data_IF_631145399221
#
_entry.id   IF_631145399221
#
_cell.length_a   1.000
_cell.length_b   1.000
_cell.length_c   1.000
_cell.angle_alpha   90.00
_cell.angle_beta   90.00
_cell.angle_gamma   90.00
#
_symmetry.space_group_name_H-M   'P 1'
#
loop_
_entity.id
_entity.type
_entity.pdbx_description
1 polymer ?
#
# COMPACT_ATOMS: atom_id res chain seq x y z
N UNK A 1 -41.45 0.06 1.30
CA UNK A 1 -39.95 0.22 1.91
C UNK A 1 -38.77 -0.71 1.19
N UNK A 2 -38.06 -0.47 0.57
CA UNK A 2 -36.91 -1.20 0.16
C UNK A 2 -36.12 -0.87 1.28
N UNK A 3 -35.98 -2.07 2.31
CA UNK A 3 -34.74 -2.48 3.02
C UNK A 3 -33.41 -2.49 2.71
N UNK A 4 -32.77 -1.45 2.15
CA UNK A 4 -31.46 -1.50 1.70
C UNK A 4 -30.42 -1.82 2.94
N UNK A 5 -30.36 -3.49 2.30
CA UNK A 5 -29.50 -4.43 3.26
C UNK A 5 -28.18 -3.81 3.02
N UNK A 6 -27.72 -3.41 4.21
CA UNK A 6 -26.55 -2.54 4.11
C UNK A 6 -25.37 -3.89 4.14
N UNK A 7 -24.85 -4.04 2.68
CA UNK A 7 -23.53 -4.62 2.44
C UNK A 7 -22.78 -4.60 3.22
N UNK A 8 -22.37 -5.92 4.41
CA UNK A 8 -20.71 -6.21 4.99
C UNK A 8 -19.88 -5.10 4.70
N UNK A 9 -19.21 -3.92 5.33
CA UNK A 9 -18.36 -3.33 5.43
C UNK A 9 -17.35 -4.02 5.03
N UNK A 10 -17.03 -4.04 3.29
CA UNK A 10 -15.28 -4.77 3.30
C UNK A 10 -14.61 -3.90 4.48
N UNK A 11 -13.82 -4.83 4.82
CA UNK A 11 -12.74 -4.44 6.10
C UNK A 11 -11.89 -3.39 5.67
N UNK A 12 -11.62 -2.03 5.94
CA UNK A 12 -10.53 -1.44 6.18
C UNK A 12 -9.39 -2.18 5.25
N UNK A 13 -9.22 -3.49 5.91
CA UNK A 13 -7.67 -4.05 5.41
C UNK A 13 -8.26 -4.66 3.43
N UNK A 14 -9.54 -5.04 3.17
CA UNK A 14 -9.72 -5.40 1.73
C UNK A 14 -9.03 -3.75 1.08
N UNK A 15 -10.01 -2.97 1.03
CA UNK A 15 -9.78 -1.51 0.93
C UNK A 15 -8.21 -1.26 0.45
N UNK A 16 -7.35 -1.17 1.36
CA UNK A 16 -5.89 -1.04 1.45
C UNK A 16 -5.21 -2.02 0.83
N UNK A 17 -5.78 -3.75 0.70
CA UNK A 17 -5.09 -4.54 -0.46
C UNK A 17 -5.13 -4.35 -1.65
N UNK A 18 -6.25 -3.74 -1.84
CA UNK A 18 -7.04 -3.39 -3.45
C UNK A 18 -6.12 -2.02 -4.07
N UNK A 19 -6.25 -1.16 -3.14
CA UNK A 19 -5.56 0.33 -3.13
C UNK A 19 -3.52 -0.07 -3.39
N UNK A 20 -3.12 -0.84 -3.01
CA UNK A 20 -1.92 -1.70 -3.15
C UNK A 20 -1.94 -2.41 -4.35
N UNK A 21 -2.46 -3.34 -4.35
CA UNK A 21 -2.44 -4.34 -5.94
C UNK A 21 -2.96 -3.07 -7.12
N UNK A 22 -3.47 -2.22 -7.02
CA UNK A 22 -3.42 -1.35 -8.09
C UNK A 22 -2.06 -0.43 -8.58
N UNK A 23 -1.65 -0.10 -7.26
CA UNK A 23 0.02 0.13 -7.34
C UNK A 23 1.04 -0.19 -7.60
N UNK A 24 0.68 -1.76 -7.22
CA UNK A 24 1.53 -2.37 -7.99
C UNK A 24 1.71 -3.04 -9.12
N UNK A 25 0.15 -2.89 -9.78
CA UNK A 25 -0.05 -3.11 -10.96
C UNK A 25 0.51 -2.29 -11.88
N UNK A 26 0.34 -0.69 -11.56
CA UNK A 26 0.29 0.18 -12.43
C UNK A 26 1.86 0.71 -12.74
N UNK A 27 2.77 0.68 -11.21
CA UNK A 27 3.64 1.25 -10.90
C UNK A 27 3.84 3.21 -11.40
N UNK A 28 2.90 3.50 -10.30
CA UNK A 28 2.96 5.28 -10.25
C UNK A 28 4.09 5.92 -10.36
N UNK A 29 4.82 6.87 -11.38
CA UNK A 29 5.90 7.19 -10.81
C UNK A 29 5.23 8.44 -9.72
N UNK A 30 6.18 8.99 -9.32
CA UNK A 30 5.80 10.41 -7.98
C UNK A 30 5.03 11.53 -8.72
N UNK A 31 4.68 11.71 -9.76
CA UNK A 31 3.86 12.79 -10.15
C UNK A 31 2.88 12.30 -11.67
N UNK A 32 3.23 10.87 -11.79
CA UNK A 32 2.82 10.47 -12.46
C UNK A 32 1.20 10.38 -12.96
N UNK A 33 0.63 10.17 -14.32
CA UNK A 33 -1.09 9.78 -14.46
C UNK A 33 -1.61 9.01 -14.12
N UNK A 34 -0.73 7.88 -13.77
CA UNK A 34 -1.17 7.01 -12.82
C UNK A 34 -2.50 6.70 -11.59
N UNK A 35 -1.58 8.05 -10.63
CA UNK A 35 -2.25 8.49 -9.57
C UNK A 35 -3.44 8.79 -9.97
N UNK A 36 -3.86 9.29 -10.84
CA UNK A 36 -5.33 9.61 -11.27
C UNK A 36 -5.97 8.85 -11.93
N UNK A 37 -5.74 7.40 -12.71
CA UNK A 37 -6.28 6.28 -12.67
C UNK A 37 -6.36 5.24 -11.44
N UNK A 38 -5.63 5.55 -10.65
CA UNK A 38 -5.69 4.64 -9.91
C UNK A 38 -6.79 5.17 -8.70
N UNK A 39 -6.47 6.53 -8.29
CA UNK A 39 -8.10 6.97 -7.56
C UNK A 39 -9.32 6.91 -8.34
N UNK A 40 -9.52 6.98 -9.49
CA UNK A 40 -10.70 6.69 -10.05
C UNK A 40 -10.89 5.18 -9.99
N UNK A 41 -10.45 4.29 -10.02
CA UNK A 41 -10.31 3.03 -9.62
C UNK A 41 -10.76 2.86 -8.35
N UNK A 42 -10.18 2.90 -7.49
CA UNK A 42 -10.45 2.99 -6.00
C UNK A 42 -11.77 3.69 -5.56
N UNK A 43 -12.22 4.86 -6.07
CA UNK A 43 -13.26 5.66 -5.81
C UNK A 43 -14.57 4.69 -5.86
N UNK A 44 -14.58 4.25 -7.28
CA UNK A 44 -15.22 3.58 -8.08
C UNK A 44 -15.42 2.34 -7.44
N UNK A 45 -14.49 1.52 -6.97
CA UNK A 45 -14.57 0.25 -6.09
C UNK A 45 -15.49 0.85 -5.04
N UNK A 46 -15.44 1.91 -4.23
CA UNK A 46 -15.77 2.02 -2.78
C UNK A 46 -17.29 2.24 -3.16
N UNK A 47 -18.19 2.96 -4.28
CA UNK A 47 -19.10 3.26 -4.53
C UNK A 47 -19.92 2.26 -4.96
N UNK A 48 -19.39 1.22 -5.81
CA UNK A 48 -19.85 0.52 -6.62
C UNK A 48 -20.05 -0.80 -5.67
N UNK A 49 -19.08 -1.04 -4.20
CA UNK A 49 -19.60 -1.77 -3.09
C UNK A 49 -20.58 -1.46 -2.07
N UNK A 50 -21.16 0.02 -2.39
CA UNK A 50 -21.84 0.93 -1.54
C UNK A 50 -21.46 1.18 -0.02
N UNK A 51 -19.95 1.00 -0.34
CA UNK A 51 -19.01 2.32 1.24
C UNK A 51 -19.17 2.98 1.21
N UNK A 52 -18.90 3.79 0.33
CA UNK A 52 -19.47 5.02 -0.07
C UNK A 52 -20.13 5.70 -0.79
N UNK A 53 -20.86 6.33 -0.37
CA UNK A 53 -21.84 7.21 -0.43
C UNK A 53 -22.27 7.82 -2.33
N UNK A 54 -20.85 8.43 -2.28
CA UNK A 54 -20.22 8.99 -3.40
C UNK A 54 -19.36 8.17 -4.54
N UNK A 55 -19.14 8.90 -6.06
CA UNK A 55 -17.46 8.25 -6.20
C UNK A 55 -16.38 9.08 -6.04
N UNK A 56 -16.46 9.77 -4.99
CA UNK A 56 -15.79 11.37 -4.46
C UNK A 56 -15.11 10.64 -3.03
N UNK A 57 -14.71 9.54 -2.63
CA UNK A 57 -13.69 9.24 -1.54
C UNK A 57 -12.52 10.22 -1.25
N UNK A 58 -11.74 9.86 -2.35
CA UNK A 58 -10.19 10.92 -2.73
C UNK A 58 -10.77 11.87 -3.47
N UNK A 59 -10.78 13.45 -3.37
CA UNK A 59 -10.93 14.63 -4.22
C UNK A 59 -9.88 14.59 -5.22
N UNK A 60 -8.93 14.06 -4.78
CA UNK A 60 -7.95 14.28 -5.76
C UNK A 60 -6.76 12.95 -5.69
N UNK A 61 -5.83 12.95 -6.81
CA UNK A 61 -5.30 12.14 -7.30
C UNK A 61 -3.79 12.44 -6.41
N UNK A 62 -3.73 13.43 -5.19
CA UNK A 62 -3.07 13.77 -4.79
C UNK A 62 -2.73 13.34 -3.39
N UNK A 63 -4.58 13.23 -3.03
CA UNK A 63 -5.28 12.87 -1.81
C UNK A 63 -4.86 11.42 -1.44
N UNK A 64 -5.29 10.33 -2.66
CA UNK A 64 -5.25 9.10 -2.77
C UNK A 64 -3.23 9.21 -2.53
N UNK A 65 -2.87 9.58 -3.14
CA UNK A 65 -1.25 9.63 -3.08
C UNK A 65 -0.59 9.79 -1.66
N UNK A 66 -1.09 10.66 -0.95
CA UNK A 66 -0.89 10.95 0.72
C UNK A 66 -1.10 9.90 1.22
N UNK A 67 -2.45 9.63 0.59
CA UNK A 67 -3.21 8.36 2.05
C UNK A 67 -1.65 6.90 1.75
N UNK A 68 -1.43 6.52 0.63
CA UNK A 68 -0.51 5.64 0.30
C UNK A 68 0.77 5.93 1.01
N UNK A 69 1.26 7.30 1.00
CA UNK A 69 2.44 7.70 1.71
C UNK A 69 2.29 7.38 3.07
N UNK A 70 1.38 7.81 3.71
CA UNK A 70 0.90 7.46 5.28
C UNK A 70 0.35 5.77 5.51
N UNK A 71 0.49 4.89 4.23
CA UNK A 71 0.21 3.73 4.66
C UNK A 71 1.52 2.85 4.71
N UNK A 72 2.27 3.67 3.86
CA UNK A 72 4.26 2.29 3.40
C UNK A 72 4.92 3.51 4.80
N UNK A 73 4.54 4.26 5.56
CA UNK A 73 5.30 5.00 6.49
C UNK A 73 5.44 3.94 7.13
N UNK A 74 7.47 4.05 7.29
CA UNK A 74 7.85 2.60 7.97
C UNK A 74 7.83 1.45 7.64
N UNK A 75 7.43 1.30 6.59
CA UNK A 75 7.80 0.19 5.97
C UNK A 75 9.19 0.12 5.53
N UNK A 76 10.34 -0.83 6.05
CA UNK A 76 11.57 -0.74 5.65
C UNK A 76 11.58 -2.32 5.10
N UNK A 77 12.20 -2.65 3.82
CA UNK A 77 12.73 -3.66 3.62
C UNK A 77 13.75 -4.20 4.69
N UNK A 78 13.43 -5.21 5.07
CA UNK A 78 14.22 -6.27 5.89
C UNK A 78 15.51 -6.32 5.24
N UNK A 79 16.51 -6.13 4.94
CA UNK A 79 17.73 -6.94 4.60
C UNK A 79 17.46 -8.24 5.01
N UNK A 80 17.48 -9.34 4.01
CA UNK A 80 17.34 -10.77 3.84
C UNK A 80 18.96 -11.04 4.07
N UNK A 81 19.40 -10.70 5.65
CA UNK A 81 20.43 -11.81 6.29
C UNK A 81 19.75 -12.70 6.41
N UNK A 82 20.70 -13.58 5.29
CA UNK A 82 20.29 -15.15 5.60
C UNK A 82 20.70 -16.02 7.04
N UNK A 83 19.71 -15.93 7.69
CA UNK A 83 19.50 -16.70 9.12
C UNK A 83 18.66 -17.76 8.83
N UNK A 84 19.14 -19.18 9.35
CA UNK A 84 18.91 -20.34 9.50
C UNK A 84 17.85 -20.41 10.07
N UNK A 85 16.87 -21.62 9.37
CA UNK A 85 16.11 -22.12 9.94
C UNK A 85 16.30 -23.33 10.94
N UNK A 86 16.03 -22.32 12.32
CA UNK A 86 15.68 -22.40 13.53
C UNK A 86 14.47 -23.34 14.48
N UNK A 87 13.76 -24.65 13.83
CA UNK A 87 12.41 -24.58 14.31
C UNK A 87 13.21 -24.87 16.42
N UNK A 88 11.93 -24.39 17.28
CA UNK A 88 11.42 -24.95 18.75
C UNK A 88 10.76 -23.83 19.22
N UNK A 89 9.76 -24.38 20.43
CA UNK A 89 8.21 -24.23 19.88
C UNK A 89 8.06 -23.78 21.14
N UNK A 90 6.31 -22.85 20.74
CA UNK A 90 5.43 -22.30 21.72
C UNK A 90 5.55 -22.71 23.30
N UNK A 91 4.83 -21.63 23.96
CA UNK A 91 3.50 -21.51 24.89
C UNK A 91 3.43 -20.14 25.34
N UNK A 92 2.26 -19.60 24.91
CA UNK A 92 1.45 -18.60 25.88
C UNK A 92 0.19 -18.62 25.35
N UNK A 93 -1.02 -18.97 26.11
CA UNK A 93 -2.42 -18.91 26.54
C UNK A 93 -3.09 -17.54 26.47
N UNK A 94 -4.48 -17.39 26.23
CA UNK A 94 -4.83 -16.11 25.27
C UNK A 94 -6.35 -15.26 26.22
N UNK A 95 -5.74 -14.39 25.72
CA UNK A 95 -7.14 -13.24 26.12
C UNK A 95 -6.70 -11.90 25.58
N UNK A 96 -7.79 -10.69 25.03
CA UNK A 96 -8.72 -10.50 24.47
C UNK A 96 -8.90 -10.58 23.00
N UNK A 97 -10.02 -10.82 22.41
CA UNK A 97 -11.02 -10.57 20.92
C UNK A 97 -10.05 -9.24 20.74
N UNK A 98 -9.72 -9.31 18.74
CA UNK A 98 -9.89 -9.02 17.97
C UNK A 98 -9.85 -9.87 16.31
N UNK A 99 -10.48 -10.54 16.00
CA UNK A 99 -10.53 -10.40 14.62
C UNK A 99 -9.15 -11.47 14.09
N UNK A 100 -9.53 -12.33 14.39
CA UNK A 100 -8.98 -13.61 13.24
C UNK A 100 -8.16 -13.52 12.17
N UNK A 101 -7.72 -12.61 11.02
CA UNK A 101 -7.03 -12.27 9.75
C UNK A 101 -6.38 -14.19 10.27
N UNK A 102 -6.65 -14.81 8.59
CA UNK A 102 -6.05 -16.16 8.86
C UNK A 102 -4.21 -15.54 8.52
N UNK A 103 -3.64 -15.96 9.25
CA UNK A 103 -1.67 -16.03 9.44
C UNK A 103 -1.73 -15.78 7.42
N UNK A 104 -1.87 -16.47 6.72
CA UNK A 104 -1.87 -16.45 5.46
C UNK A 104 -2.49 -14.92 4.64
N UNK A 105 -3.34 -14.75 5.12
CA UNK A 105 -4.27 -13.45 5.06
C UNK A 105 -2.94 -12.48 4.92
N UNK A 106 -2.93 -12.33 6.56
CA UNK A 106 -1.91 -11.32 6.89
C UNK A 106 -0.62 -11.29 6.50
N UNK A 107 -0.05 -12.44 5.87
CA UNK A 107 1.18 -12.21 4.96
C UNK A 107 1.30 -11.85 4.14
N UNK A 108 -0.17 -12.06 3.48
CA UNK A 108 -0.50 -11.24 2.04
C UNK A 108 -0.11 -10.09 1.99
N UNK A 109 -1.11 -8.82 2.86
CA UNK A 109 -1.37 -8.01 3.12
C UNK A 109 0.49 -7.42 3.21
N UNK A 110 1.05 -7.86 3.64
CA UNK A 110 2.58 -7.47 4.62
C UNK A 110 3.23 -7.51 3.17
N UNK A 111 3.39 -8.50 2.28
CA UNK A 111 4.27 -8.66 1.40
C UNK A 111 3.46 -7.42 -0.19
N UNK A 112 2.10 -6.97 0.01
CA UNK A 112 1.52 -6.30 -0.95
C UNK A 112 2.25 -4.78 -0.50
N UNK A 113 2.49 -4.59 1.01
CA UNK A 113 2.64 -3.18 1.29
C UNK A 113 4.30 -2.91 1.47
N UNK A 114 4.92 -4.07 1.94
CA UNK A 114 6.50 -4.32 1.00
C UNK A 114 6.86 -3.72 -0.20
N UNK A 115 5.95 -4.77 -1.30
CA UNK A 115 6.05 -4.76 -2.45
C UNK A 115 5.87 -3.28 -3.45
N UNK A 116 5.23 -2.44 -2.94
CA UNK A 116 4.31 -1.19 -3.05
C UNK A 116 5.36 -0.02 -2.86
N UNK A 117 5.95 -0.19 -1.70
CA UNK A 117 6.72 0.60 -0.48
C UNK A 117 8.18 0.91 -1.66
N UNK A 118 8.31 -0.62 -2.36
CA UNK A 118 9.68 -0.55 -2.71
C UNK A 118 9.76 -0.13 -4.55
N UNK A 119 8.02 -0.16 -4.57
CA UNK A 119 8.15 0.67 -6.12
C UNK A 119 8.03 2.37 -5.79
N UNK A 120 7.09 2.74 -4.84
CA UNK A 120 7.08 3.99 -4.49
C UNK A 120 8.88 4.33 -4.25
N UNK A 121 9.89 3.90 -4.00
CA UNK A 121 11.16 3.99 -3.47
C UNK A 121 11.57 4.03 -4.92
N UNK A 122 11.84 3.15 -5.92
CA UNK A 122 12.33 3.30 -7.20
C UNK A 122 11.92 4.56 -7.98
N UNK A 123 10.18 4.86 -8.13
CA UNK A 123 9.87 5.76 -8.92
C UNK A 123 10.59 7.54 -8.38
N UNK A 124 10.60 7.39 -6.81
CA UNK A 124 11.36 8.70 -5.91
C UNK A 124 12.92 8.75 -6.60
N UNK A 125 13.12 7.48 -6.84
CA UNK A 125 15.13 7.30 -7.12
C UNK A 125 14.92 8.06 -8.51
N UNK A 126 14.43 7.00 -9.34
CA UNK A 126 14.03 7.18 -10.95
C UNK A 126 13.61 9.28 -11.09
N UNK A 127 12.62 9.83 -10.17
CA UNK A 127 12.37 11.22 -10.25
C UNK A 127 13.76 12.12 -9.69
N UNK A 128 14.39 12.03 -8.73
CA UNK A 128 15.45 12.16 -8.79
C UNK A 128 16.28 12.17 -9.56
N UNK A 129 16.61 11.35 -10.00
CA UNK A 129 17.44 11.19 -11.32
C UNK A 129 17.87 11.86 -12.26
N UNK A 130 16.17 11.98 -12.92
CA UNK A 130 16.22 12.56 -14.07
C UNK A 130 16.28 13.85 -14.15
N UNK A 131 15.66 14.37 -12.75
CA UNK A 131 15.80 16.13 -12.47
C UNK A 131 17.18 16.80 -12.07
N UNK A 132 18.05 15.92 -11.61
CA UNK A 132 19.58 16.05 -11.31
C UNK A 132 20.37 15.02 -11.60
N UNK A 133 20.67 14.94 -12.63
CA UNK A 133 21.21 14.24 -13.90
C UNK A 133 23.22 14.10 -12.59
N UNK A 134 23.47 15.19 -12.43
CA UNK A 134 24.81 15.28 -11.75
C UNK A 134 24.91 14.91 -10.44
N UNK A 135 23.71 14.78 -9.43
CA UNK A 135 24.16 14.37 -8.29
C UNK A 135 24.67 13.16 -7.92
N UNK A 136 24.93 12.26 -8.13
CA UNK A 136 25.37 10.92 -8.31
C UNK A 136 27.31 11.49 -9.06
N UNK A 137 27.53 12.43 -9.76
CA UNK A 137 28.48 12.93 -9.31
C UNK A 137 29.61 14.07 -8.69
N UNK A 138 28.14 14.72 -7.91
CA UNK A 138 28.42 15.20 -6.79
C UNK A 138 28.67 14.94 -5.60
N UNK A 139 27.91 13.53 -5.13
CA UNK A 139 28.11 12.37 -4.16
C UNK A 139 29.74 11.84 -4.06
N UNK A 140 29.89 11.83 -5.35
CA UNK A 140 31.31 10.91 -5.60
C UNK A 140 32.45 12.00 -5.39
N UNK A 141 32.30 13.04 -5.11
CA UNK A 141 33.39 14.37 -5.37
C UNK A 141 33.69 14.64 -3.97
N UNK A 142 33.06 13.76 -2.99
CA UNK A 142 32.45 14.47 -1.03
C UNK A 142 33.08 13.37 -0.48
N UNK A 143 33.43 12.02 -1.38
CA UNK A 143 34.37 10.53 -0.57
C UNK A 143 35.90 11.63 -1.07
#
# INVERSE_FOLDING_TARGET
MVVIAFSEPIGDREFKVKLLMEIITRKPAVKGKEWRTITYKMNQYLFDHGQWHTPYYFYSDEDCYRYFLRLVEGVTPKKQTATSIGNSPVTAKPEDAIESASPSSRLNYQNFLLKAAEIERQAQENYWRRRHPNIDALLKKTE
#
